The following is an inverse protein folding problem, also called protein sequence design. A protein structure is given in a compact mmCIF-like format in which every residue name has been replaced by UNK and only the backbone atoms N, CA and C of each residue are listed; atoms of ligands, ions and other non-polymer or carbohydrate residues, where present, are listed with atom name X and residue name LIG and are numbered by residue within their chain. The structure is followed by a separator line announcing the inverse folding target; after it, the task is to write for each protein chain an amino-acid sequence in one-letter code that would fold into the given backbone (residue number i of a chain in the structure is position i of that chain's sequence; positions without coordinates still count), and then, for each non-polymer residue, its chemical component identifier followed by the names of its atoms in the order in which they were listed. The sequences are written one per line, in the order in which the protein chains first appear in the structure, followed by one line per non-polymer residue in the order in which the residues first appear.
data_IF_309366115757
#
_entry.id   IF_309366115757
#
_cell.length_a   1.000
_cell.length_b   1.000
_cell.length_c   1.000
_cell.angle_alpha   90.00
_cell.angle_beta   90.00
_cell.angle_gamma   90.00
#
_symmetry.space_group_name_H-M   'P 1'
#
loop_
_entity.id
_entity.type
_entity.pdbx_description
1 polymer ?
#
# COMPACT_ATOMS: atom_id res chain seq x y z
N UNK A 1 32.38 16.51 -23.97
CA UNK A 1 32.77 15.90 -22.86
C UNK A 1 31.70 16.91 -21.76
N UNK A 2 31.17 16.90 -21.40
CA UNK A 2 29.56 17.49 -20.62
C UNK A 2 30.55 17.91 -19.44
N UNK A 3 31.01 19.12 -19.15
CA UNK A 3 31.46 19.64 -17.88
C UNK A 3 30.09 19.55 -16.61
N UNK A 4 30.01 18.73 -16.00
CA UNK A 4 28.63 19.00 -15.02
C UNK A 4 29.62 20.15 -14.10
N UNK A 5 28.59 20.65 -13.83
CA UNK A 5 28.52 21.73 -12.75
C UNK A 5 28.44 21.25 -11.59
N UNK A 6 29.80 20.94 -10.64
CA UNK A 6 30.02 20.81 -9.61
C UNK A 6 29.27 21.82 -8.67
N UNK A 7 28.80 23.08 -9.10
CA UNK A 7 28.71 24.47 -7.82
C UNK A 7 26.77 24.03 -7.88
N UNK A 8 26.03 23.34 -8.71
CA UNK A 8 24.54 23.53 -9.01
C UNK A 8 24.28 21.97 -8.33
N UNK A 9 25.10 21.21 -7.86
CA UNK A 9 25.17 20.08 -7.12
C UNK A 9 25.22 20.37 -5.48
N UNK A 10 26.09 20.89 -5.20
CA UNK A 10 26.20 21.70 -4.06
C UNK A 10 25.11 22.57 -3.49
N UNK A 11 24.41 23.32 -4.42
CA UNK A 11 23.28 23.92 -3.75
C UNK A 11 22.04 23.39 -3.73
N UNK A 12 21.88 22.21 -4.69
CA UNK A 12 20.64 21.48 -4.18
C UNK A 12 21.12 20.34 -3.16
N UNK A 13 21.97 20.09 -2.61
CA UNK A 13 22.91 19.11 -1.13
C UNK A 13 22.36 20.20 -0.21
N UNK A 14 22.50 21.54 -0.26
CA UNK A 14 22.63 22.64 0.55
C UNK A 14 20.91 22.41 1.15
N UNK A 15 20.09 22.48 -0.03
CA UNK A 15 18.63 22.65 0.52
C UNK A 15 17.71 21.39 1.10
N UNK A 16 18.81 19.87 0.54
CA UNK A 16 17.95 19.26 1.22
C UNK A 16 17.98 18.92 2.64
N UNK A 17 19.37 19.55 3.31
CA UNK A 17 19.68 19.63 4.79
C UNK A 17 18.58 20.62 5.18
N UNK A 18 18.32 21.52 5.07
CA UNK A 18 17.51 22.39 6.11
C UNK A 18 15.82 22.18 6.14
N UNK A 19 15.22 20.98 5.78
CA UNK A 19 13.88 20.95 6.12
C UNK A 19 14.01 19.36 7.37
N UNK A 20 15.10 19.26 8.07
CA UNK A 20 15.29 18.29 8.83
C UNK A 20 14.83 19.07 10.39
N UNK A 21 14.44 20.03 10.60
CA UNK A 21 14.64 20.70 12.09
C UNK A 21 13.06 21.18 12.36
N UNK A 22 11.84 20.74 11.99
CA UNK A 22 10.91 21.06 13.38
C UNK A 22 9.90 19.65 13.16
N UNK A 23 10.25 19.18 14.38
CA UNK A 23 9.29 17.77 15.28
C UNK A 23 10.09 17.78 16.77
N UNK A 24 9.80 18.91 17.34
CA UNK A 24 10.03 18.32 18.75
C UNK A 24 9.28 19.40 19.70
N UNK A 25 8.04 18.98 19.96
CA UNK A 25 7.08 19.40 20.82
C UNK A 25 6.72 18.48 21.90
N UNK A 26 6.98 18.22 23.06
CA UNK A 26 6.68 17.66 24.00
C UNK A 26 5.36 18.39 24.42
N UNK A 27 4.50 17.92 25.01
CA UNK A 27 3.44 18.04 25.57
C UNK A 27 2.98 17.33 26.65
N UNK A 28 3.62 17.08 27.81
CA UNK A 28 3.10 16.26 28.96
C UNK A 28 2.44 16.89 29.63
N UNK A 29 1.05 16.79 30.12
CA UNK A 29 0.39 17.39 31.11
C UNK A 29 -0.21 16.26 31.92
N UNK A 30 0.34 15.96 33.18
CA UNK A 30 -0.10 15.02 34.53
C UNK A 30 -1.37 16.20 35.22
N UNK A 31 -2.13 15.69 36.02
CA UNK A 31 -3.17 15.65 37.07
C UNK A 31 -3.71 14.55 37.56
N UNK A 32 -3.53 13.51 38.42
CA UNK A 32 -3.36 14.09 39.49
C UNK A 32 -4.86 13.83 40.00
N UNK A 33 -5.43 12.78 40.96
CA UNK A 33 -6.18 12.97 42.20
C UNK A 33 -7.29 11.93 42.26
N UNK A 34 -7.08 11.02 43.03
CA UNK A 34 -7.49 10.58 44.35
C UNK A 34 -9.17 10.66 44.71
N UNK A 35 -9.62 9.87 44.93
CA UNK A 35 -9.58 9.27 46.53
C UNK A 35 -10.90 8.05 46.49
N UNK A 36 -10.41 6.75 47.25
CA UNK A 36 -11.18 5.95 47.93
C UNK A 36 -12.60 6.01 47.92
N UNK A 37 -13.16 4.16 47.88
CA UNK A 37 -13.77 3.67 49.42
C UNK A 37 -14.37 2.24 48.92
N UNK A 38 -13.65 1.42 49.61
CA UNK A 38 -13.70 0.05 50.45
C UNK A 38 -15.25 -0.05 50.16
N UNK A 39 -15.45 -1.62 49.94
CA UNK A 39 -15.70 -2.65 50.11
C UNK A 39 -16.13 -4.03 49.90
N UNK A 40 -15.72 -4.84 50.81
CA UNK A 40 -15.93 -6.45 50.82
C UNK A 40 -16.69 -7.20 50.11
N UNK A 41 -16.90 -8.20 49.28
CA UNK A 41 -16.97 -9.34 49.99
C UNK A 41 -16.66 -11.06 48.87
N UNK A 42 -15.60 -11.45 49.29
CA UNK A 42 -15.61 -12.95 48.56
C UNK A 42 -16.13 -13.87 49.41
N UNK A 43 -16.35 -15.17 48.43
CA UNK A 43 -15.68 -16.13 47.32
C UNK A 43 -16.81 -16.70 46.65
N UNK A 44 -16.57 -16.72 45.39
CA UNK A 44 -17.36 -18.15 44.80
C UNK A 44 -16.59 -19.14 43.86
N UNK A 45 -15.85 -19.59 44.08
CA UNK A 45 -15.11 -20.56 43.11
C UNK A 45 -16.53 -21.39 41.58
N UNK A 46 -15.66 -20.76 40.32
CA UNK A 46 -16.45 -21.32 39.42
C UNK A 46 -15.18 -21.93 38.27
N UNK A 47 -14.29 -22.75 38.30
CA UNK A 47 -13.54 -23.52 36.92
C UNK A 47 -14.56 -23.02 36.00
N UNK A 48 -13.76 -22.29 35.36
CA UNK A 48 -14.44 -22.31 33.65
C UNK A 48 -13.70 -22.36 32.54
N UNK A 49 -13.10 -23.71 32.23
CA UNK A 49 -11.87 -23.32 31.00
C UNK A 49 -13.00 -22.61 30.25
N UNK A 50 -12.28 -20.94 29.92
CA UNK A 50 -12.71 -20.51 28.41
C UNK A 50 -11.49 -20.43 27.72
N UNK A 51 -11.68 -20.90 26.78
CA UNK A 51 -11.43 -20.61 25.43
C UNK A 51 -10.17 -19.52 24.97
N UNK A 52 -9.34 -20.17 24.49
CA UNK A 52 -8.21 -20.07 23.69
C UNK A 52 -8.86 -19.42 22.39
N UNK A 53 -9.60 -19.14 22.11
CA UNK A 53 -10.46 -19.11 20.51
C UNK A 53 -10.63 -17.84 20.04
N UNK A 54 -10.87 -16.91 20.89
CA UNK A 54 -11.38 -15.33 20.30
C UNK A 54 -10.15 -14.63 19.93
N UNK A 55 -8.97 -14.90 19.96
CA UNK A 55 -7.13 -14.63 19.44
C UNK A 55 -7.54 -14.61 17.66
N UNK A 56 -7.75 -15.73 17.70
CA UNK A 56 -7.40 -16.49 16.26
C UNK A 56 -8.67 -15.48 15.45
N UNK A 57 -10.02 -15.67 15.98
CA UNK A 57 -10.69 -15.23 14.74
C UNK A 57 -10.49 -13.93 14.83
N UNK A 58 -10.11 -13.09 16.08
CA UNK A 58 -10.29 -11.76 15.02
C UNK A 58 -9.21 -11.15 14.83
N UNK A 59 -8.05 -11.72 14.64
CA UNK A 59 -6.61 -11.48 13.84
C UNK A 59 -7.01 -12.02 12.56
N UNK A 60 -7.88 -12.89 12.00
CA UNK A 60 -7.74 -13.06 10.93
C UNK A 60 -8.97 -12.45 10.45
N UNK A 61 -10.13 -11.63 10.66
CA UNK A 61 -10.60 -10.89 10.20
C UNK A 61 -10.39 -9.38 9.90
N UNK A 62 -9.36 -9.17 10.74
CA UNK A 62 -8.65 -8.17 10.56
C UNK A 62 -7.33 -8.53 9.51
N UNK A 63 -7.06 -9.38 9.19
CA UNK A 63 -6.66 -9.55 8.00
C UNK A 63 -7.23 -9.34 6.47
N UNK A 64 -8.34 -9.82 6.64
CA UNK A 64 -9.44 -9.71 5.39
C UNK A 64 -9.73 -8.41 5.08
N UNK A 65 -9.81 -7.64 6.38
CA UNK A 65 -10.34 -6.25 6.11
C UNK A 65 -9.17 -5.41 5.53
N UNK A 66 -8.04 -5.84 6.02
CA UNK A 66 -6.17 -4.65 5.74
C UNK A 66 -6.12 -5.24 4.00
N UNK A 67 -6.63 -6.67 3.65
CA UNK A 67 -6.27 -6.94 2.29
C UNK A 67 -7.02 -6.14 1.37
N UNK A 68 -8.03 -5.95 1.77
CA UNK A 68 -9.17 -5.29 0.75
C UNK A 68 -9.04 -3.79 0.99
N UNK A 69 -8.44 -3.69 1.85
CA UNK A 69 -8.24 -1.71 1.84
C UNK A 69 -6.80 -2.01 0.66
N UNK A 70 -6.05 -2.66 1.29
CA UNK A 70 -4.27 -2.28 0.53
C UNK A 70 -4.42 -2.90 -0.70
N UNK A 71 -5.11 -4.05 -1.13
CA UNK A 71 -5.92 -4.21 -2.92
C UNK A 71 -6.47 -3.17 -3.16
N UNK A 72 -7.66 -2.51 -2.74
CA UNK A 72 -8.11 -1.78 -3.43
C UNK A 72 -7.83 -0.21 -3.63
N UNK A 73 -6.98 0.63 -2.58
CA UNK A 73 -5.97 1.58 -2.80
C UNK A 73 -4.68 1.07 -3.88
N UNK A 74 -4.10 -0.19 -3.88
CA UNK A 74 -3.55 -0.65 -5.01
C UNK A 74 -4.10 -0.37 -6.66
N UNK A 75 -5.19 -1.02 -6.79
CA UNK A 75 -5.63 -1.01 -7.82
C UNK A 75 -6.37 0.10 -8.23
N UNK A 76 -6.85 1.22 -7.46
CA UNK A 76 -7.35 2.51 -7.46
C UNK A 76 -6.17 3.14 -8.16
N UNK A 77 -4.98 3.08 -7.61
CA UNK A 77 -3.61 3.72 -8.00
C UNK A 77 -3.30 3.51 -9.64
N UNK A 78 -3.25 2.14 -9.72
CA UNK A 78 -2.89 1.88 -10.84
C UNK A 78 -3.40 1.86 -12.21
N UNK A 79 -5.07 2.18 -11.83
CA UNK A 79 -5.85 2.37 -12.88
C UNK A 79 -5.66 3.71 -13.34
N UNK A 80 -5.86 4.58 -12.39
CA UNK A 80 -5.84 6.20 -12.17
C UNK A 80 -4.32 6.47 -13.00
N UNK A 81 -3.34 6.20 -12.41
CA UNK A 81 -1.95 6.95 -12.75
C UNK A 81 -1.23 5.87 -13.68
N UNK A 82 -1.25 4.83 -13.87
CA UNK A 82 -0.47 3.91 -15.20
C UNK A 82 -1.31 3.44 -15.63
N UNK A 83 -2.59 2.68 -15.90
CA UNK A 83 -3.41 2.43 -16.33
C UNK A 83 -3.94 3.45 -17.86
N UNK A 84 -5.11 3.92 -17.28
CA UNK A 84 -5.24 5.34 -17.87
C UNK A 84 -4.27 6.42 -19.11
N UNK A 85 -2.94 6.80 -18.35
CA UNK A 85 -1.73 7.48 -19.17
C UNK A 85 -1.48 6.16 -20.31
N UNK A 86 -1.40 5.12 -19.89
CA UNK A 86 -1.07 3.95 -20.68
C UNK A 86 -1.59 3.54 -21.86
N UNK A 87 -3.05 3.92 -21.28
CA UNK A 87 -3.89 3.83 -22.65
C UNK A 87 -3.94 4.87 -23.66
N UNK A 88 -3.74 6.22 -23.05
CA UNK A 88 -3.36 7.02 -23.66
C UNK A 88 -2.65 7.05 -24.86
N UNK A 89 -1.32 6.84 -24.65
CA UNK A 89 0.26 6.45 -25.06
C UNK A 89 0.96 7.21 -24.33
N UNK A 90 0.58 7.97 -23.47
CA UNK A 90 1.59 9.12 -22.82
C UNK A 90 2.81 8.39 -22.17
N UNK A 91 2.97 7.22 -21.67
CA UNK A 91 4.06 6.18 -21.46
C UNK A 91 5.21 5.71 -21.89
N UNK A 92 4.47 5.77 -23.36
CA UNK A 92 5.33 5.52 -24.48
C UNK A 92 6.51 6.74 -25.05
N UNK A 93 5.92 7.43 -24.31
CA UNK A 93 7.01 9.09 -25.04
C UNK A 93 7.66 9.92 -24.00
N UNK A 94 8.30 9.14 -22.43
CA UNK A 94 8.34 9.55 -21.63
C UNK A 94 8.65 11.34 -21.47
N UNK A 95 10.00 11.11 -22.50
CA UNK A 95 9.90 12.69 -22.74
C UNK A 95 9.59 13.77 -22.99
N UNK A 96 8.50 13.50 -23.64
CA UNK A 96 7.22 14.70 -24.18
C UNK A 96 6.21 14.28 -23.06
N UNK A 97 5.88 13.82 -22.05
CA UNK A 97 5.24 13.56 -21.26
C UNK A 97 5.69 13.08 -19.62
N UNK A 98 6.57 14.36 -20.01
CA UNK A 98 7.56 14.25 -18.34
C UNK A 98 6.32 13.78 -16.73
N UNK A 99 5.42 15.12 -16.79
CA UNK A 99 5.33 14.87 -15.64
C UNK A 99 4.00 14.10 -15.68
N UNK A 100 3.43 13.72 -16.47
CA UNK A 100 2.58 11.97 -16.36
C UNK A 100 3.76 10.80 -16.40
N UNK A 101 4.76 10.60 -16.45
CA UNK A 101 5.66 9.92 -16.59
C UNK A 101 6.35 9.59 -15.25
N UNK A 102 6.40 10.82 -14.89
CA UNK A 102 6.94 10.72 -13.05
C UNK A 102 5.75 10.70 -12.05
N UNK A 103 4.33 11.02 -12.08
CA UNK A 103 3.52 10.35 -11.37
C UNK A 103 3.22 9.33 -11.86
N UNK A 104 3.23 8.50 -12.86
CA UNK A 104 3.22 6.91 -12.95
C UNK A 104 4.13 6.18 -12.33
N UNK A 105 5.29 6.46 -12.59
CA UNK A 105 6.66 5.95 -11.72
C UNK A 105 6.53 6.03 -10.26
N UNK A 106 6.07 7.23 -9.11
CA UNK A 106 5.77 7.01 -8.03
C UNK A 106 4.56 6.29 -7.63
N UNK A 107 3.75 6.51 -8.58
CA UNK A 107 2.27 5.22 -8.66
C UNK A 107 2.76 4.03 -8.77
N UNK A 108 3.45 3.27 -9.50
CA UNK A 108 4.50 2.24 -9.60
C UNK A 108 4.83 1.75 -7.92
N UNK A 109 6.01 2.57 -7.28
CA UNK A 109 5.98 2.18 -6.21
C UNK A 109 5.18 2.17 -5.00
N UNK A 110 4.40 3.34 -5.32
CA UNK A 110 2.85 3.26 -3.85
C UNK A 110 2.00 1.80 -4.51
N UNK A 111 1.92 1.90 -5.73
CA UNK A 111 1.46 0.33 -5.90
C UNK A 111 2.05 -0.88 -5.31
N UNK A 112 3.22 -1.16 -6.09
CA UNK A 112 4.03 -2.22 -5.29
C UNK A 112 4.12 -2.09 -3.72
N UNK A 113 4.04 -0.99 -3.10
CA UNK A 113 4.23 -0.89 -1.38
C UNK A 113 3.07 -1.65 -0.66
N UNK A 114 1.58 -1.20 -1.09
CA UNK A 114 0.52 -1.62 -1.18
C UNK A 114 0.13 -2.98 -1.85
N UNK A 115 0.49 -3.56 -2.79
CA UNK A 115 0.43 -5.42 -3.02
C UNK A 115 1.27 -5.69 -2.22
N UNK A 116 2.20 -5.36 -1.38
CA UNK A 116 3.40 -5.80 -0.57
C UNK A 116 2.20 -6.35 0.56
N UNK A 117 1.49 -5.20 0.87
CA UNK A 117 0.93 -5.34 2.62
C UNK A 117 0.06 -6.25 2.11
N UNK A 118 -0.74 -5.95 1.06
CA UNK A 118 -1.98 -6.86 0.73
C UNK A 118 -1.51 -8.61 0.58
N UNK A 119 -0.37 -8.53 0.34
CA UNK A 119 -0.03 -10.15 0.12
C UNK A 119 0.32 -10.86 1.40
N UNK A 120 1.00 -10.09 2.36
CA UNK A 120 1.36 -10.38 3.79
C UNK A 120 -0.31 -10.43 4.41
N UNK A 121 -1.21 -9.34 4.25
CA UNK A 121 -2.65 -9.76 4.87
C UNK A 121 -3.37 -11.10 4.46
N UNK A 122 -3.17 -11.16 3.00
CA UNK A 122 -3.46 -12.50 2.53
C UNK A 122 -3.15 -13.74 3.08
N UNK A 123 -1.81 -13.78 3.03
CA UNK A 123 -0.73 -15.61 3.76
C UNK A 123 -1.50 -15.01 4.90
N UNK A 124 -1.64 -14.23 5.64
CA UNK A 124 -2.33 -14.21 7.26
C UNK A 124 -3.92 -15.00 7.48
N UNK A 125 -4.52 -14.92 5.86
CA UNK A 125 -5.77 -15.90 6.13
C UNK A 125 -5.86 -16.99 5.20
N UNK A 126 -6.00 -18.52 5.31
CA UNK A 126 -6.03 -19.14 4.77
C UNK A 126 -7.08 -19.49 3.27
N UNK A 127 -8.38 -18.47 3.95
CA UNK A 127 -9.32 -18.63 2.77
C UNK A 127 -8.80 -17.80 1.41
N UNK A 128 -7.77 -16.86 2.30
CA UNK A 128 -7.24 -16.22 0.56
C UNK A 128 -5.93 -16.86 0.50
N UNK A 129 -5.77 -18.14 0.15
CA UNK A 129 -4.05 -18.88 -0.53
C UNK A 129 -4.65 -18.77 -1.58
N UNK A 130 -5.66 -18.59 -2.14
CA UNK A 130 -5.68 -18.94 -3.90
C UNK A 130 -5.24 -17.49 -4.83
N UNK A 131 -5.54 -16.01 -3.79
CA UNK A 131 -4.88 -15.10 -3.98
C UNK A 131 -3.08 -14.64 -3.58
N UNK A 132 -2.87 -15.71 -3.38
CA UNK A 132 -1.36 -15.51 -2.89
C UNK A 132 -0.33 -15.32 -4.09
N UNK A 133 -0.81 -16.40 -4.82
CA UNK A 133 0.50 -16.78 -6.22
C UNK A 133 -0.11 -15.59 -6.99
N UNK A 134 -0.98 -15.41 -7.88
CA UNK A 134 -1.88 -14.47 -8.98
C UNK A 134 -0.87 -13.12 -8.57
N UNK A 135 -1.23 -13.03 -6.82
CA UNK A 135 -0.80 -11.29 -6.31
C UNK A 135 0.62 -11.33 -6.54
N UNK A 136 1.48 -12.84 -5.90
CA UNK A 136 3.33 -12.59 -6.13
C UNK A 136 3.62 -12.58 -7.32
N UNK A 137 2.73 -12.89 -8.52
CA UNK A 137 3.09 -13.12 -9.66
C UNK A 137 2.77 -11.01 -10.44
N UNK A 138 1.80 -10.73 -9.82
CA UNK A 138 1.47 -9.36 -9.98
C UNK A 138 2.40 -8.26 -9.60
N UNK A 139 2.69 -8.64 -8.25
CA UNK A 139 3.83 -7.88 -7.37
C UNK A 139 5.54 -7.92 -8.93
N UNK A 140 5.90 -8.98 -8.98
CA UNK A 140 7.25 -9.36 -9.59
C UNK A 140 6.97 -8.06 -11.00
N UNK A 141 6.03 -8.23 -11.53
CA UNK A 141 5.50 -7.48 -12.87
C UNK A 141 5.57 -5.84 -12.35
N UNK A 142 4.72 -5.43 -11.67
CA UNK A 142 4.79 -3.77 -10.41
C UNK A 142 6.63 -3.48 -10.27
N UNK A 143 7.40 -4.45 -10.07
CA UNK A 143 8.81 -4.51 -9.23
C UNK A 143 9.47 -3.82 -10.30
N UNK A 144 9.22 -4.17 -11.81
CA UNK A 144 9.96 -3.56 -12.83
C UNK A 144 9.42 -2.84 -13.39
N UNK A 145 7.93 -2.07 -12.94
CA UNK A 145 7.26 -1.14 -13.88
C UNK A 145 8.05 0.27 -13.84
N UNK A 146 8.91 0.87 -12.84
CA UNK A 146 9.20 2.41 -12.91
C UNK A 146 10.23 2.27 -13.85
N UNK A 147 11.03 0.97 -14.03
CA UNK A 147 12.20 1.01 -14.81
C UNK A 147 11.58 1.32 -16.48
N UNK A 148 10.34 0.45 -16.91
CA UNK A 148 9.99 0.68 -18.25
C UNK A 148 9.21 1.77 -18.43
N UNK A 149 8.46 2.21 -17.14
CA UNK A 149 7.68 3.53 -17.76
C UNK A 149 9.01 5.00 -17.82
N UNK A 150 9.82 4.62 -17.57
CA UNK A 150 11.00 5.72 -17.90
C UNK A 150 11.55 5.67 -19.10
N UNK A 151 11.84 4.29 -19.32
CA UNK A 151 12.34 4.07 -20.60
C UNK A 151 11.08 3.84 -22.16
N UNK A 152 9.96 4.11 -21.59
CA UNK A 152 8.96 4.25 -22.42
C UNK A 152 8.55 2.71 -23.13
N UNK A 153 8.77 1.95 -22.53
CA UNK A 153 8.40 0.55 -22.51
C UNK A 153 7.08 0.39 -21.80
N UNK A 154 6.31 1.04 -21.14
CA UNK A 154 5.13 0.57 -21.19
C UNK A 154 4.12 0.89 -21.50
N UNK A 155 3.62 -0.26 -22.80
CA UNK A 155 2.66 0.49 -23.61
C UNK A 155 0.83 -0.02 -23.20
N UNK A 156 0.15 0.18 -24.16
CA UNK A 156 -1.41 -0.38 -23.95
C UNK A 156 -1.70 -1.66 -23.85
N UNK A 157 -0.58 -2.36 -24.34
CA UNK A 157 -0.70 -3.62 -24.56
C UNK A 157 -0.09 -4.29 -22.66
N UNK A 158 0.82 -4.13 -22.21
CA UNK A 158 1.71 -4.22 -20.89
C UNK A 158 0.63 -3.84 -20.25
N UNK A 159 -0.01 -2.45 -20.11
CA UNK A 159 -1.45 -2.31 -18.81
C UNK A 159 -2.33 -3.06 -19.03
N UNK A 160 -2.77 -3.67 -20.46
CA UNK A 160 -3.92 -4.05 -20.41
C UNK A 160 -3.84 -5.56 -19.68
N UNK A 161 -2.51 -6.50 -19.95
CA UNK A 161 -1.93 -7.54 -19.00
C UNK A 161 -2.13 -7.34 -17.42
N UNK A 162 -1.49 -6.46 -17.61
CA UNK A 162 -1.41 -6.48 -15.83
C UNK A 162 -3.15 -6.01 -15.47
N UNK A 163 -3.36 -5.28 -15.73
CA UNK A 163 -5.39 -5.04 -15.45
C UNK A 163 -5.85 -6.23 -15.40
N UNK A 164 -5.78 -7.40 -16.56
CA UNK A 164 -6.05 -8.54 -16.70
C UNK A 164 -5.96 -9.63 -15.55
N UNK A 165 -4.50 -9.28 -15.14
CA UNK A 165 -4.38 -10.00 -13.59
C UNK A 165 -4.73 -9.33 -12.72
N UNK A 166 -4.92 -7.97 -12.32
CA UNK A 166 -5.87 -7.37 -11.46
C UNK A 166 -7.15 -7.91 -11.56
N UNK A 167 -7.96 -7.96 -12.20
CA UNK A 167 -9.07 -8.51 -12.27
C UNK A 167 -9.40 -10.24 -12.39
N UNK A 168 -8.39 -10.89 -12.58
CA UNK A 168 -8.12 -12.73 -11.61
C UNK A 168 -8.19 -12.27 -10.24
N UNK A 169 -7.27 -11.59 -10.06
CA UNK A 169 -7.32 -11.39 -8.41
C UNK A 169 -8.15 -10.81 -7.56
N UNK A 170 -9.02 -9.56 -8.15
CA UNK A 170 -10.57 -9.65 -7.51
C UNK A 170 -11.43 -10.70 -7.59
N UNK A 171 -11.43 -11.47 -9.21
CA UNK A 171 -12.58 -12.90 -9.07
C UNK A 171 -12.36 -13.34 -8.01
N UNK A 172 -10.67 -13.81 -7.59
CA UNK A 172 -10.13 -14.93 -6.56
C UNK A 172 -10.56 -14.49 -5.12
N UNK A 173 -10.58 -13.44 -4.99
CA UNK A 173 -10.90 -12.41 -3.38
C UNK A 173 -12.17 -12.09 -3.52
N UNK A 174 -13.10 -12.18 -4.49
CA UNK A 174 -14.63 -12.20 -4.48
C UNK A 174 -15.01 -14.17 -3.71
N UNK A 175 -14.40 -14.52 -4.86
CA UNK A 175 -14.79 -16.27 -4.20
C UNK A 175 -14.27 -16.78 -2.83
N UNK A 176 -13.85 -15.73 -2.59
CA UNK A 176 -13.28 -15.73 -1.14
C UNK A 176 -14.00 -15.06 -0.10
N UNK A 177 -15.10 -14.64 -0.43
CA UNK A 177 -16.15 -13.51 -0.07
C UNK A 177 -15.22 -12.33 0.79
N UNK A 178 -14.19 -11.98 -0.13
CA UNK A 178 -13.22 -10.56 -0.12
C UNK A 178 -13.60 -9.49 -1.37
N UNK A 179 -14.78 -9.16 -1.58
CA UNK A 179 -14.54 -8.23 -2.96
C UNK A 179 -13.97 -7.85 -2.43
N UNK A 180 -12.86 -6.99 -3.60
CA UNK A 180 -12.22 -5.41 -3.87
C UNK A 180 -13.03 -4.75 -4.40
N UNK A 181 -12.85 -3.53 -3.91
CA UNK A 181 -13.93 -1.85 -4.30
C UNK A 181 -12.26 -1.44 -4.30
N UNK A 182 -12.16 -1.05 -5.63
CA UNK A 182 -11.07 -0.07 -5.96
C UNK A 182 -10.99 1.42 -5.18
N UNK A 183 -10.25 1.84 -4.60
CA UNK A 183 -10.11 3.37 -4.00
C UNK A 183 -9.02 3.81 -4.10
N UNK A 184 -9.67 5.04 -5.08
CA UNK A 184 -8.26 6.06 -5.74
C UNK A 184 -7.71 7.01 -5.25
N UNK A 185 -6.41 7.01 -4.31
CA UNK A 185 -5.69 7.97 -3.69
C UNK A 185 -5.39 9.33 -4.26
N UNK A 186 -5.53 10.36 -3.91
CA UNK A 186 -5.61 11.65 -4.09
C UNK A 186 -4.48 11.87 -4.63
N UNK A 187 -2.96 11.53 -4.38
CA UNK A 187 -2.03 11.72 -4.93
C UNK A 187 -1.52 10.54 -5.67
N UNK A 188 -0.69 10.66 -6.47
CA UNK A 188 0.74 9.24 -6.70
C UNK A 188 1.01 8.34 -5.43
N UNK A 189 1.57 8.83 -5.04
CA UNK A 189 2.17 8.26 -3.93
C UNK A 189 1.31 7.99 -2.78
N UNK A 190 0.28 8.41 -2.46
CA UNK A 190 -1.15 8.19 -1.53
C UNK A 190 -1.34 8.90 -0.80
#
# INVERSE_FOLDING_TARGET
MARFDIRRCFVLLALVSALAFVVAGCGSSKSSSASASSSSASPATATGSASASSSTTSTVSHAKTKFVLHAGLAFGAFHRWIYKPAKAGELSHPLQHKATTVKAALAAGFVYHQLKLALDDAKADPTLSKVVDPLTNLIDKIKALPGEIKGGGTTSGSADNLNSMISSIKDHASSAGQPITEQTPATPSG
#
